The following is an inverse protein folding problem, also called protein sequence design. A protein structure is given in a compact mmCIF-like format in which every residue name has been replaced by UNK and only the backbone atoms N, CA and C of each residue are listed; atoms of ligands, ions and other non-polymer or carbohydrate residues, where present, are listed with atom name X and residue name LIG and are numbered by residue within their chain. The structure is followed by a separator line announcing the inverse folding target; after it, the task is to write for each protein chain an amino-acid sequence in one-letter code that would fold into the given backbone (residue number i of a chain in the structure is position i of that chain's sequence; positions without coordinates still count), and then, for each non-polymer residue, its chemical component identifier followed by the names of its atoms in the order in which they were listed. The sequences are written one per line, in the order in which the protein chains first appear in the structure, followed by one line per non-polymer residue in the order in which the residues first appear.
data_IF_402089463437
#
_entry.id   IF_402089463437
#
_cell.length_a   1.000
_cell.length_b   1.000
_cell.length_c   1.000
_cell.angle_alpha   90.00
_cell.angle_beta   90.00
_cell.angle_gamma   90.00
#
_symmetry.space_group_name_H-M   'P 1'
#
loop_
_entity.id
_entity.type
_entity.pdbx_description
1 polymer ?
#
# COMPACT_ATOMS: atom_id res chain seq x y z
N UNK A 1 22.11 1.65 19.60
CA UNK A 1 21.34 2.06 18.76
C UNK A 1 20.10 1.92 18.73
N UNK A 2 19.19 1.97 18.39
CA UNK A 2 17.91 1.20 18.55
C UNK A 2 17.63 1.53 16.81
N UNK A 3 17.60 0.57 16.11
CA UNK A 3 17.45 0.30 14.48
C UNK A 3 15.66 1.42 14.13
N UNK A 4 15.78 2.29 13.34
CA UNK A 4 14.77 2.97 13.42
C UNK A 4 13.37 2.04 12.28
N UNK A 5 12.25 2.14 12.62
CA UNK A 5 11.58 1.15 11.69
C UNK A 5 11.32 1.97 11.04
N UNK A 6 11.36 0.76 9.61
CA UNK A 6 10.81 1.24 8.31
C UNK A 6 10.16 0.38 7.61
N UNK A 7 9.06 1.19 7.05
CA UNK A 7 7.60 1.71 6.42
C UNK A 7 7.47 1.22 4.73
N UNK A 8 7.09 0.44 4.21
CA UNK A 8 6.48 0.40 2.96
C UNK A 8 5.04 0.71 2.34
N UNK A 9 4.98 1.88 1.80
CA UNK A 9 3.67 2.07 1.53
C UNK A 9 3.50 2.07 0.01
N UNK A 10 2.58 1.13 -0.41
CA UNK A 10 1.70 0.92 -1.53
C UNK A 10 0.98 1.70 -1.67
N UNK A 11 0.68 2.85 -2.99
CA UNK A 11 0.21 4.11 -3.32
C UNK A 11 0.24 5.17 -2.53
N UNK A 12 1.59 5.28 -1.86
CA UNK A 12 2.08 6.35 -1.08
C UNK A 12 1.93 8.04 -1.70
N UNK A 13 1.61 7.95 -2.71
CA UNK A 13 1.68 8.92 -3.55
C UNK A 13 0.32 9.40 -3.58
N UNK A 14 -0.74 8.41 -3.22
CA UNK A 14 -2.12 9.30 -2.88
C UNK A 14 -2.85 9.86 -1.63
N UNK A 15 -3.83 10.33 -1.31
CA UNK A 15 -4.44 11.00 0.06
C UNK A 15 -3.85 10.62 1.11
N UNK A 16 -4.42 8.88 1.24
CA UNK A 16 -4.37 8.41 2.77
C UNK A 16 -2.70 8.26 2.70
N UNK A 17 -1.92 7.55 1.69
CA UNK A 17 -0.70 7.44 1.53
C UNK A 17 0.46 8.43 1.97
N UNK A 18 -0.06 10.04 1.68
CA UNK A 18 0.78 11.02 1.50
C UNK A 18 0.87 11.06 3.41
N UNK A 19 -0.77 11.42 3.88
CA UNK A 19 -0.45 11.40 5.06
C UNK A 19 -0.23 10.26 6.29
N UNK A 20 -0.61 8.98 6.07
CA UNK A 20 0.36 8.12 6.64
C UNK A 20 2.10 8.41 6.53
N UNK A 21 2.59 8.70 5.35
CA UNK A 21 4.01 8.50 4.92
C UNK A 21 4.38 10.25 6.11
N UNK A 22 3.80 11.11 6.05
CA UNK A 22 4.28 12.32 6.91
C UNK A 22 4.24 11.96 8.47
N UNK A 23 3.01 10.89 8.92
CA UNK A 23 3.03 10.72 10.45
C UNK A 23 3.87 9.81 10.61
N UNK A 24 4.71 8.48 9.83
CA UNK A 24 5.52 7.98 10.05
C UNK A 24 6.87 8.66 10.14
N UNK A 25 7.24 9.74 9.13
CA UNK A 25 8.09 10.04 9.33
C UNK A 25 8.29 11.56 10.52
N UNK A 26 7.33 11.87 10.71
CA UNK A 26 7.04 12.47 12.04
C UNK A 26 7.82 11.67 13.25
N UNK A 27 7.10 10.24 13.13
CA UNK A 27 7.70 8.97 14.14
C UNK A 27 9.20 8.62 13.82
N UNK A 28 10.18 9.98 13.40
CA UNK A 28 11.26 8.95 12.91
C UNK A 28 11.83 7.81 11.96
N UNK A 29 10.61 7.57 11.73
CA UNK A 29 10.73 6.31 10.50
C UNK A 29 11.43 6.49 9.30
N UNK A 30 11.91 5.56 8.93
CA UNK A 30 12.11 4.87 7.34
C UNK A 30 11.27 4.93 6.84
N UNK A 31 10.85 5.77 5.80
CA UNK A 31 9.56 5.83 4.27
C UNK A 31 9.67 5.50 3.22
N UNK A 32 9.38 4.78 2.46
CA UNK A 32 8.95 3.88 0.88
C UNK A 32 7.86 4.33 0.49
N UNK A 33 7.73 4.79 -0.45
CA UNK A 33 6.43 4.68 -1.63
C UNK A 33 7.08 3.97 -2.52
N UNK A 34 5.44 3.15 -2.77
CA UNK A 34 5.69 2.15 -4.09
C UNK A 34 4.48 2.75 -4.92
N UNK A 35 4.26 3.39 -5.97
CA UNK A 35 3.33 3.94 -6.75
C UNK A 35 3.46 3.76 -8.24
N UNK A 36 2.69 3.18 -8.74
CA UNK A 36 2.52 3.22 -10.42
C UNK A 36 2.55 5.30 -11.07
N UNK A 37 2.47 5.88 -10.29
CA UNK A 37 2.82 7.42 -10.42
C UNK A 37 3.49 8.15 -9.51
N UNK A 38 4.52 9.64 -10.02
CA UNK A 38 5.12 9.92 -8.87
C UNK A 38 3.89 11.15 -8.25
N UNK A 39 4.47 11.32 -7.00
CA UNK A 39 3.47 12.04 -5.94
C UNK A 39 3.39 13.71 -6.95
N UNK A 40 2.21 14.24 -6.78
CA UNK A 40 2.32 15.68 -6.72
C UNK A 40 2.72 16.94 -6.11
N UNK A 41 3.47 17.61 -6.70
CA UNK A 41 4.10 18.68 -5.84
C UNK A 41 3.72 18.90 -4.76
N UNK A 42 2.46 19.36 -4.44
CA UNK A 42 1.94 19.46 -2.71
C UNK A 42 2.00 17.91 -2.14
N UNK A 43 2.15 17.29 -2.49
CA UNK A 43 2.16 15.96 -1.97
C UNK A 43 3.42 15.07 -1.44
N UNK A 44 4.36 15.89 -2.21
CA UNK A 44 6.31 15.49 -2.28
C UNK A 44 6.63 15.79 -0.98
N UNK A 45 7.07 14.53 -0.44
CA UNK A 45 7.86 14.58 1.08
C UNK A 45 9.39 14.09 0.88
N UNK A 46 10.53 15.26 0.57
CA UNK A 46 11.75 15.02 0.73
C UNK A 46 12.53 14.38 1.24
N UNK A 47 12.06 13.29 2.31
CA UNK A 47 12.65 12.21 3.21
C UNK A 47 12.25 10.80 3.03
N UNK A 48 10.99 10.31 2.04
CA UNK A 48 10.51 9.89 1.42
C UNK A 48 11.21 9.05 0.39
N UNK A 49 11.42 7.79 0.06
CA UNK A 49 12.05 6.52 -1.14
C UNK A 49 11.36 7.04 -1.83
N UNK A 50 10.87 7.35 -3.25
CA UNK A 50 9.55 6.83 -3.89
C UNK A 50 10.47 6.08 -4.60
N UNK A 51 9.16 5.25 -5.40
CA UNK A 51 9.61 4.12 -6.02
C UNK A 51 8.90 4.00 -6.68
N UNK A 52 8.82 4.22 -8.30
CA UNK A 52 8.11 3.72 -9.35
C UNK A 52 7.58 2.51 -9.85
N UNK A 53 7.00 1.92 -9.59
CA UNK A 53 6.56 0.31 -9.92
C UNK A 53 4.93 0.02 -9.82
N UNK A 54 4.41 -1.23 -10.92
CA UNK A 54 3.62 -1.20 -11.12
C UNK A 54 3.22 -2.39 -10.40
N UNK A 55 2.69 -2.55 -9.07
CA UNK A 55 2.61 -3.83 -8.42
C UNK A 55 1.80 -5.10 -9.09
N UNK A 56 1.10 -5.02 -9.98
CA UNK A 56 0.99 -6.10 -10.88
C UNK A 56 1.53 -6.74 -12.22
N UNK A 57 2.73 -6.07 -11.78
CA UNK A 57 4.26 -6.72 -12.43
C UNK A 57 5.28 -6.94 -11.57
N UNK A 58 5.34 -8.59 -11.62
CA UNK A 58 5.69 -9.76 -10.13
C UNK A 58 7.21 -9.33 -9.71
N UNK A 59 7.63 -9.77 -11.51
CA UNK A 59 9.12 -9.50 -11.36
C UNK A 59 9.56 -7.94 -11.19
N UNK A 60 9.16 -6.85 -11.44
CA UNK A 60 9.85 -5.81 -11.44
C UNK A 60 9.05 -4.85 -9.98
N UNK A 61 8.12 -5.86 -8.60
CA UNK A 61 8.17 -5.40 -7.80
C UNK A 61 9.32 -6.20 -7.10
N UNK A 62 9.80 -7.40 -7.11
CA UNK A 62 10.29 -8.29 -6.11
C UNK A 62 11.79 -7.84 -6.67
N UNK A 63 11.87 -6.78 -7.54
CA UNK A 63 13.70 -5.75 -8.45
C UNK A 63 13.34 -4.96 -7.43
N UNK A 64 11.98 -4.68 -7.35
CA UNK A 64 12.47 -3.32 -6.40
C UNK A 64 12.16 -2.89 -4.58
N UNK A 65 11.75 -4.65 -4.43
CA UNK A 65 11.54 -4.86 -2.80
C UNK A 65 12.68 -5.83 -2.22
N UNK A 66 14.34 -5.16 -2.26
CA UNK A 66 14.61 -6.43 -1.87
C UNK A 66 15.55 -5.92 -0.66
N UNK A 67 14.52 -4.97 0.50
CA UNK A 67 14.90 -4.86 1.73
C UNK A 67 13.89 -5.38 2.74
N UNK A 68 14.13 -6.07 3.63
CA UNK A 68 12.59 -6.04 4.91
C UNK A 68 12.43 -4.77 5.14
N UNK A 69 10.84 -4.97 5.60
CA UNK A 69 10.33 -3.71 5.74
C UNK A 69 9.86 -4.81 7.43
N UNK A 70 9.47 -3.36 8.09
CA UNK A 70 9.42 -3.76 9.19
C UNK A 70 7.61 -3.61 9.28
N UNK A 71 7.22 -2.13 8.67
CA UNK A 71 5.48 -2.39 8.18
C UNK A 71 5.07 -2.44 6.45
N UNK A 72 4.35 -2.93 6.32
CA UNK A 72 3.84 -2.80 4.96
C UNK A 72 2.52 -2.40 4.84
N UNK A 73 1.96 -1.47 4.17
CA UNK A 73 0.22 -0.67 3.83
C UNK A 73 0.16 -1.05 2.71
N UNK A 74 -0.70 -1.71 1.90
CA UNK A 74 -1.12 -1.61 0.87
C UNK A 74 -2.55 -0.47 0.70
N UNK A 75 -2.41 0.50 0.06
CA UNK A 75 -2.88 1.49 0.28
C UNK A 75 -3.26 1.47 -1.61
N UNK A 76 -2.78 0.64 -2.63
CA UNK A 76 -3.24 0.53 -3.55
C UNK A 76 -4.27 0.34 -4.53
N UNK A 77 -4.62 0.68 -4.98
CA UNK A 77 -6.16 0.46 -5.76
C UNK A 77 -6.41 1.37 -7.33
N UNK A 78 -6.97 0.65 -8.06
CA UNK A 78 -7.95 1.37 -9.19
C UNK A 78 -9.59 2.15 -8.73
N UNK A 79 -9.24 3.32 -8.97
CA UNK A 79 -10.33 3.97 -8.23
C UNK A 79 -12.04 4.05 -9.26
N UNK A 80 -11.58 3.95 -10.86
CA UNK A 80 -12.28 4.14 -11.95
C UNK A 80 -13.11 2.67 -12.07
N UNK A 81 -13.92 2.11 -11.30
CA UNK A 81 -14.39 0.75 -11.26
C UNK A 81 -15.13 0.16 -12.82
N UNK A 82 -15.42 1.23 -13.55
CA UNK A 82 -15.62 1.11 -14.58
C UNK A 82 -15.17 -0.12 -15.47
N UNK A 83 -13.77 0.17 -15.40
CA UNK A 83 -13.00 -0.68 -16.02
C UNK A 83 -13.04 -1.84 -14.92
N UNK A 84 -13.21 -2.84 -15.32
CA UNK A 84 -13.25 -3.92 -14.11
C UNK A 84 -11.79 -4.81 -14.54
N UNK A 85 -11.17 -4.73 -15.55
CA UNK A 85 -10.21 -5.59 -15.59
C UNK A 85 -8.59 -4.90 -14.78
N UNK A 86 -8.89 -3.46 -15.06
CA UNK A 86 -7.83 -2.66 -14.19
C UNK A 86 -7.81 -2.90 -12.66
N UNK A 87 -9.66 -2.59 -12.61
CA UNK A 87 -9.92 -3.05 -10.86
C UNK A 87 -9.23 -4.25 -10.36
N UNK A 88 -9.87 -5.47 -11.08
CA UNK A 88 -9.37 -6.76 -11.03
C UNK A 88 -8.15 -6.86 -10.90
N UNK A 89 -6.96 -6.61 -11.79
CA UNK A 89 -5.49 -6.33 -11.68
C UNK A 89 -4.94 -5.40 -10.68
N UNK A 90 -5.24 -4.63 -9.88
CA UNK A 90 -4.66 -3.62 -9.12
C UNK A 90 -5.39 -4.22 -7.68
N UNK A 91 -6.52 -4.59 -7.83
CA UNK A 91 -7.02 -5.29 -5.93
C UNK A 91 -6.53 -6.64 -5.88
N UNK A 92 -7.11 -7.22 -6.83
CA UNK A 92 -6.64 -9.08 -6.56
C UNK A 92 -5.08 -8.98 -6.97
N UNK A 93 -4.46 -9.05 -8.14
CA UNK A 93 -3.19 -9.26 -8.70
C UNK A 93 -2.25 -8.46 -7.74
N UNK A 94 -2.25 -7.27 -7.77
CA UNK A 94 -1.59 -6.38 -7.20
C UNK A 94 -1.28 -6.87 -5.58
N UNK A 95 -2.58 -6.96 -4.88
CA UNK A 95 -2.85 -7.46 -3.60
C UNK A 95 -1.71 -9.37 -3.47
N UNK A 96 -2.31 -9.94 -4.16
CA UNK A 96 -1.45 -11.25 -4.38
C UNK A 96 -0.04 -11.41 -4.80
N UNK A 97 0.07 -10.62 -5.10
CA UNK A 97 1.94 -10.07 -5.92
C UNK A 97 2.67 -9.54 -4.29
N UNK A 98 2.07 -8.74 -3.75
CA UNK A 98 2.28 -8.26 -2.65
C UNK A 98 2.22 -9.59 -1.26
N UNK A 99 1.89 -10.04 -0.97
CA UNK A 99 1.35 -10.60 0.00
C UNK A 99 2.46 -11.98 -0.58
N UNK A 100 2.70 -12.98 -1.34
CA UNK A 100 3.05 -13.75 -1.86
C UNK A 100 4.93 -13.36 -1.32
N UNK A 101 5.37 -12.37 -1.66
CA UNK A 101 6.91 -11.26 -1.57
C UNK A 101 6.77 -11.49 0.20
N UNK A 102 6.08 -10.68 0.64
CA UNK A 102 5.57 -10.76 2.44
C UNK A 102 5.57 -11.81 3.12
N UNK A 103 4.74 -13.10 2.48
CA UNK A 103 4.66 -14.44 3.56
C UNK A 103 6.32 -14.64 3.41
N UNK A 104 6.99 -13.79 2.75
CA UNK A 104 8.62 -15.03 2.94
C UNK A 104 9.31 -13.28 3.89
N UNK A 105 8.80 -12.67 3.58
CA UNK A 105 9.79 -11.79 4.46
C UNK A 105 9.12 -11.07 6.04
N UNK A 106 8.32 -11.70 6.41
CA UNK A 106 7.58 -11.63 7.61
C UNK A 106 7.60 -10.27 8.50
N UNK A 107 7.38 -9.47 8.06
CA UNK A 107 7.28 -8.42 8.97
C UNK A 107 6.26 -8.11 9.80
N UNK A 108 6.50 -7.00 10.58
CA UNK A 108 5.78 -6.96 11.92
C UNK A 108 4.41 -6.67 11.61
N UNK A 109 3.91 -6.43 10.54
CA UNK A 109 2.32 -6.32 10.22
C UNK A 109 2.63 -5.88 8.66
N UNK A 110 1.27 -6.39 7.96
CA UNK A 110 0.74 -6.39 6.54
C UNK A 110 -0.50 -5.75 6.80
N UNK A 111 -0.70 -4.60 6.54
CA UNK A 111 -2.26 -4.30 6.52
C UNK A 111 -2.32 -4.25 5.22
N UNK A 112 -3.67 -4.53 4.62
CA UNK A 112 -4.00 -4.45 3.20
C UNK A 112 -5.77 -3.40 3.58
N UNK A 113 -5.62 -2.55 2.81
CA UNK A 113 -6.86 -1.39 2.74
C UNK A 113 -7.98 -2.23 2.09
N UNK A 114 -9.36 -2.35 2.79
CA UNK A 114 -10.38 -3.18 2.74
C UNK A 114 -11.59 -2.03 2.11
N UNK A 115 -12.66 -2.24 1.79
CA UNK A 115 -13.79 -1.28 1.38
C UNK A 115 -15.28 -1.73 2.32
N UNK A 116 -15.80 -0.89 2.41
CA UNK A 116 -17.33 -1.13 2.99
C UNK A 116 -17.89 -1.92 1.95
N UNK A 117 -17.73 -1.78 0.58
CA UNK A 117 -18.39 -2.50 -0.38
C UNK A 117 -18.11 -3.78 -0.24
N UNK A 118 -17.23 -4.67 0.74
CA UNK A 118 -17.37 -5.74 1.42
C UNK A 118 -18.66 -6.54 2.00
N UNK A 119 -19.47 -5.44 2.72
CA UNK A 119 -20.73 -5.35 3.14
C UNK A 119 -21.71 -5.89 2.78
N UNK A 120 -21.68 -5.27 1.60
CA UNK A 120 -22.88 -5.65 0.62
C UNK A 120 -23.87 -4.84 0.80
N UNK A 121 -25.36 -4.96 0.14
CA UNK A 121 -26.41 -4.57 0.61
C UNK A 121 -26.81 -4.88 2.08
N UNK A 122 -26.02 -4.59 3.11
CA UNK A 122 -26.65 -4.67 4.45
C UNK A 122 -27.48 -3.32 4.94
N UNK A 123 -27.86 -3.61 6.13
CA UNK A 123 -28.59 -2.42 6.88
C UNK A 123 -28.22 -2.03 7.68
N UNK A 124 -27.59 -0.72 7.73
CA UNK A 124 -26.89 0.49 8.53
C UNK A 124 -27.33 0.45 9.94
N UNK A 125 -26.43 0.55 11.14
CA UNK A 125 -24.64 -0.10 10.62
C UNK A 125 -24.56 -0.70 10.31
N UNK A 126 -23.66 -0.59 9.15
CA UNK A 126 -22.66 -2.31 8.72
C UNK A 126 -21.59 -2.85 9.80
N UNK A 127 -21.89 -3.93 9.74
CA UNK A 127 -21.20 -4.72 11.15
C UNK A 127 -20.13 -5.95 10.95
N UNK A 128 -19.06 -5.87 11.60
CA UNK A 128 -18.46 -7.04 10.79
C UNK A 128 -18.88 -8.57 10.57
N UNK A 129 -19.91 -8.84 11.71
CA UNK A 129 -20.63 -10.05 11.81
C UNK A 129 -21.97 -10.21 10.76
N UNK A 130 -21.79 -8.94 9.84
CA UNK A 130 -22.83 -9.07 9.02
C UNK A 130 -23.37 -10.40 8.23
N UNK A 131 -24.56 -11.08 8.28
CA UNK A 131 -24.57 -12.14 6.89
C UNK A 131 -24.99 -11.69 6.05
#
# INVERSE_FOLDING_TARGET
MSLKNNILIVGGTGFIGYHLAKKSLKKGWQVTSISSRPPRKKRYLPKVKYILCDITKKKSLKKNIRKPFNYVVNLGGYVDHSNRKKTFESHYIGCKNLAEIFLKKEPIAFVQMGSSAEYGNVKSPQKENAK
#
